data_IF_217957036291
#
_entry.id   IF_217957036291
#
_cell.length_a   1.000
_cell.length_b   1.000
_cell.length_c   1.000
_cell.angle_alpha   90.00
_cell.angle_beta   90.00
_cell.angle_gamma   90.00
#
_symmetry.space_group_name_H-M   'P 1'
#
loop_
_entity.id
_entity.type
_entity.pdbx_description
1 polymer ?
#
# COMPACT_ATOMS: atom_id res chain seq x y z
N UNK A 1 -16.26 -13.44 5.19
CA UNK A 1 -15.71 -12.25 5.55
C UNK A 1 -16.51 -10.73 6.11
N UNK A 2 -16.65 -9.68 6.96
CA UNK A 2 -17.14 -8.75 6.84
C UNK A 2 -16.48 -7.85 6.44
N UNK A 3 -17.23 -6.53 6.02
CA UNK A 3 -15.85 -5.70 5.34
C UNK A 3 -16.67 -4.15 5.82
N UNK A 4 -15.68 -3.33 6.47
CA UNK A 4 -15.74 -1.84 6.51
C UNK A 4 -14.74 -1.11 5.77
N UNK A 5 -15.56 -0.40 4.95
CA UNK A 5 -14.86 0.34 3.68
C UNK A 5 -15.23 1.84 3.68
N UNK A 6 -14.20 2.73 3.47
CA UNK A 6 -14.79 4.43 2.78
C UNK A 6 -15.52 4.64 1.34
N UNK A 7 -15.26 3.51 0.39
CA UNK A 7 -15.60 3.16 -0.81
C UNK A 7 -16.72 2.70 -1.29
N UNK A 8 -17.00 1.53 -0.95
CA UNK A 8 -17.87 0.65 -0.33
C UNK A 8 -17.56 0.02 -1.89
N UNK A 9 -16.81 -0.15 -2.65
CA UNK A 9 -16.47 -0.95 -4.19
C UNK A 9 -17.78 -1.68 -4.07
N UNK A 10 -18.07 -1.90 -5.56
CA UNK A 10 -18.84 -3.21 -6.20
C UNK A 10 -18.36 -4.77 -6.28
N UNK A 11 -17.29 -4.23 -6.16
CA UNK A 11 -16.29 -5.84 -6.10
C UNK A 11 -16.55 -6.47 -4.46
N UNK A 12 -15.94 -5.47 -4.01
CA UNK A 12 -15.85 -5.79 -2.38
C UNK A 12 -17.21 -6.50 -1.79
N UNK A 13 -18.42 -5.16 -2.05
CA UNK A 13 -19.60 -5.64 -2.00
C UNK A 13 -20.30 -7.24 -2.31
N UNK A 14 -19.37 -7.76 -3.39
CA UNK A 14 -19.97 -8.52 -4.29
C UNK A 14 -19.21 -10.14 -3.63
N UNK A 15 -18.08 -9.78 -3.17
CA UNK A 15 -16.92 -10.45 -2.30
C UNK A 15 -17.29 -10.62 -0.53
N UNK A 16 -17.98 -9.91 -0.09
CA UNK A 16 -18.60 -9.93 1.34
C UNK A 16 -19.26 -10.50 1.76
N UNK A 17 -19.39 -10.93 2.82
CA UNK A 17 -20.72 -11.68 3.24
C UNK A 17 -21.65 -10.22 3.84
N UNK A 18 -21.14 -9.64 4.30
CA UNK A 18 -21.76 -8.59 4.01
C UNK A 18 -21.02 -6.93 4.24
N UNK A 19 -20.99 -5.94 4.19
CA UNK A 19 -20.15 -4.65 3.48
C UNK A 19 -20.71 -3.56 4.21
N UNK A 20 -19.82 -2.38 4.63
CA UNK A 20 -20.59 -1.26 5.45
C UNK A 20 -19.86 -0.34 4.71
N UNK A 21 -20.76 0.87 4.11
CA UNK A 21 -19.87 2.05 3.75
C UNK A 21 -19.59 3.06 4.75
N UNK A 22 -18.21 3.56 4.97
CA UNK A 22 -18.10 4.28 6.14
C UNK A 22 -18.23 5.98 5.82
N UNK A 23 -19.10 6.21 6.10
CA UNK A 23 -19.23 7.90 5.51
C UNK A 23 -18.74 8.97 6.49
N UNK A 24 -18.07 8.80 8.07
CA UNK A 24 -17.62 9.43 9.16
C UNK A 24 -16.16 8.73 9.69
N UNK A 25 -15.15 8.81 8.02
CA UNK A 25 -13.81 8.45 8.58
C UNK A 25 -13.09 9.42 9.47
N UNK A 26 -12.47 8.97 10.30
CA UNK A 26 -12.21 7.25 10.81
C UNK A 26 -12.90 6.75 11.56
N UNK A 27 -13.94 7.46 12.52
CA UNK A 27 -14.52 7.20 13.54
C UNK A 27 -15.71 6.26 13.32
N UNK A 28 -16.40 6.62 12.18
CA UNK A 28 -17.45 5.41 11.73
C UNK A 28 -16.93 4.20 11.38
N UNK A 29 -15.45 3.87 11.33
CA UNK A 29 -14.82 2.13 11.70
C UNK A 29 -15.45 1.68 12.76
N UNK A 30 -15.32 2.63 14.24
CA UNK A 30 -15.90 1.80 15.03
C UNK A 30 -17.12 1.26 15.68
N UNK A 31 -18.13 2.83 14.92
CA UNK A 31 -19.34 2.08 14.88
C UNK A 31 -20.18 0.86 13.64
N UNK A 32 -19.11 0.57 12.66
CA UNK A 32 -19.20 -0.62 11.74
C UNK A 32 -18.78 -1.41 12.13
N UNK A 33 -17.82 -1.91 12.93
CA UNK A 33 -17.36 -2.69 13.77
C UNK A 33 -18.32 -3.25 14.93
N UNK A 34 -18.80 -2.60 15.60
CA UNK A 34 -19.76 -2.61 16.62
C UNK A 34 -21.32 -3.10 15.77
N UNK A 35 -21.11 -3.23 15.01
CA UNK A 35 -22.59 -3.70 14.36
C UNK A 35 -22.31 -5.16 12.86
N UNK A 36 -20.99 -4.80 13.05
CA UNK A 36 -20.78 -6.84 12.68
C UNK A 36 -21.14 -7.79 13.66
N UNK A 37 -21.04 -9.10 13.47
CA UNK A 37 -21.04 -9.97 14.62
C UNK A 37 -19.74 -10.00 15.14
N UNK A 38 -19.80 -10.61 16.34
CA UNK A 38 -18.20 -10.85 17.01
C UNK A 38 -17.36 -11.48 16.54
N UNK A 39 -16.67 -11.66 16.04
CA UNK A 39 -15.09 -11.88 15.36
C UNK A 39 -13.83 -11.18 15.53
N UNK A 40 -12.51 -11.71 15.24
CA UNK A 40 -11.51 -11.09 14.90
C UNK A 40 -11.43 -10.13 14.13
N UNK A 41 -10.93 -9.09 14.31
CA UNK A 41 -10.58 -8.08 13.01
C UNK A 41 -9.38 -7.89 12.83
N UNK A 42 -8.84 -7.27 11.30
CA UNK A 42 -7.89 -7.03 10.96
C UNK A 42 -8.00 -5.43 10.43
N UNK A 43 -7.27 -4.78 9.79
CA UNK A 43 -7.32 -3.44 9.28
C UNK A 43 -6.18 -3.35 8.49
N UNK A 44 -6.52 -2.41 7.02
CA UNK A 44 -5.60 -2.06 5.74
C UNK A 44 -5.71 -0.63 5.87
N UNK A 45 -5.17 -0.40 4.37
CA UNK A 45 -5.60 1.40 4.50
C UNK A 45 -4.45 1.78 5.23
N UNK A 46 -5.00 3.24 6.12
CA UNK A 46 -4.32 4.32 6.41
C UNK A 46 -4.73 4.27 8.00
N UNK A 47 -5.07 2.97 8.47
CA UNK A 47 -6.33 2.93 9.98
C UNK A 47 -4.66 3.06 11.17
N UNK A 48 -3.70 2.79 10.62
CA UNK A 48 -2.69 2.92 11.67
C UNK A 48 -2.48 4.46 11.86
N UNK A 49 -2.90 5.32 11.16
CA UNK A 49 -2.83 7.10 11.50
C UNK A 49 -4.09 7.04 12.64
N UNK A 50 -4.39 6.35 12.77
CA UNK A 50 -6.14 6.78 13.72
C UNK A 50 -5.82 5.78 14.52
N UNK A 51 -4.93 5.70 15.90
CA UNK A 51 -4.52 4.71 16.94
C UNK A 51 -5.90 4.53 17.33
N UNK A 52 -6.59 5.60 17.91
CA UNK A 52 -7.58 5.62 18.69
C UNK A 52 -8.66 4.74 18.22
N UNK A 53 -8.62 4.58 16.70
CA UNK A 53 -9.87 3.23 16.22
C UNK A 53 -9.35 2.02 16.42
N UNK A 54 -8.16 1.93 16.10
CA UNK A 54 -7.47 0.49 16.50
C UNK A 54 -7.50 0.21 17.94
N UNK A 55 -7.30 1.22 18.89
CA UNK A 55 -7.75 1.25 20.66
C UNK A 55 -9.38 0.33 20.66
N UNK A 56 -10.06 1.47 20.17
CA UNK A 56 -11.40 1.23 20.10
C UNK A 56 -12.16 -0.12 20.10
N UNK A 57 -11.83 -0.43 18.85
CA UNK A 57 -12.35 -1.49 18.22
C UNK A 57 -11.77 -2.86 19.00
N UNK A 58 -10.23 -2.58 19.07
CA UNK A 58 -9.56 -4.08 19.78
C UNK A 58 -9.51 -4.07 21.34
N UNK A 59 -10.77 -3.28 22.33
CA UNK A 59 -11.12 -3.42 23.83
C UNK A 59 -12.46 -4.07 23.49
N UNK A 60 -13.15 -4.09 22.49
CA UNK A 60 -14.38 -5.41 22.24
C UNK A 60 -14.23 -6.41 21.04
N UNK A 61 -12.91 -6.27 20.42
CA UNK A 61 -12.73 -7.74 19.28
C UNK A 61 -11.00 -7.92 19.47
N UNK A 62 -10.82 -9.14 19.18
CA UNK A 62 -9.49 -9.62 19.32
C UNK A 62 -8.79 -8.99 17.84
N UNK A 63 -7.88 -8.30 17.78
CA UNK A 63 -7.09 -8.12 17.09
C UNK A 63 -6.04 -8.72 15.96
N UNK A 64 -6.18 -9.32 14.95
CA UNK A 64 -5.50 -9.54 13.64
C UNK A 64 -4.77 -8.43 13.38
N UNK A 65 -3.28 -8.10 13.60
CA UNK A 65 -2.77 -7.15 13.53
C UNK A 65 -1.93 -6.14 14.67
N UNK A 66 -1.26 -5.42 14.29
CA UNK A 66 -0.33 -4.36 15.25
C UNK A 66 -0.85 -3.53 15.87
N UNK A 67 -0.87 -3.92 17.34
CA UNK A 67 -1.48 -2.45 18.08
C UNK A 67 -1.05 -1.18 17.91
N UNK A 68 -1.62 -0.55 19.36
CA UNK A 68 -0.88 0.72 19.19
C UNK A 68 0.49 0.94 19.87
N UNK A 69 1.18 0.04 20.43
CA UNK A 69 2.31 -0.21 20.65
C UNK A 69 3.54 -0.29 19.48
N UNK A 70 2.81 -1.48 18.79
CA UNK A 70 3.81 -1.72 17.65
C UNK A 70 3.79 -0.49 17.00
N UNK A 71 2.10 -0.01 16.54
CA UNK A 71 2.08 1.29 15.52
C UNK A 71 2.98 2.52 15.84
N UNK A 72 3.07 2.49 16.85
CA UNK A 72 3.95 3.32 17.82
C UNK A 72 5.56 3.60 17.51
N UNK A 73 5.86 2.25 17.75
CA UNK A 73 7.22 2.46 17.15
C UNK A 73 7.89 2.27 15.78
N UNK A 74 7.17 1.84 14.91
CA UNK A 74 7.46 2.34 13.43
C UNK A 74 6.49 3.41 12.52
N UNK A 75 5.67 4.30 13.70
CA UNK A 75 5.25 5.33 12.77
C UNK A 75 5.58 6.79 13.49
N UNK A 76 6.80 7.14 14.56
CA UNK A 76 7.46 7.72 15.17
C UNK A 76 8.64 7.93 14.18
N UNK A 77 8.93 9.06 13.59
CA UNK A 77 10.41 8.84 12.77
C UNK A 77 11.72 8.60 13.40
N UNK A 78 11.91 9.02 15.05
CA UNK A 78 13.35 8.37 15.75
C UNK A 78 13.28 7.14 15.74
N UNK A 79 12.09 6.88 16.05
CA UNK A 79 12.00 5.23 16.77
C UNK A 79 12.41 4.46 15.38
N UNK A 80 11.61 4.82 14.37
CA UNK A 80 12.15 4.33 13.31
C UNK A 80 13.22 4.18 12.84
N UNK A 81 13.60 5.51 12.80
CA UNK A 81 15.39 5.25 12.43
C UNK A 81 16.23 4.97 13.11
N UNK A 82 16.14 4.41 14.75
CA UNK A 82 16.82 3.48 15.29
C UNK A 82 16.35 2.15 14.57
N UNK A 83 15.68 1.99 14.74
CA UNK A 83 14.73 0.34 14.08
C UNK A 83 15.58 -0.14 12.93
N UNK A 84 15.65 1.13 12.04
CA UNK A 84 16.43 0.70 10.77
C UNK A 84 17.93 0.83 10.52
N UNK A 85 18.27 1.75 11.92
CA UNK A 85 19.95 1.50 12.04
C UNK A 85 20.59 0.65 12.44
N UNK A 86 19.46 -0.39 13.16
CA UNK A 86 19.75 -1.23 14.23
C UNK A 86 19.90 -2.83 13.27
N UNK A 87 19.39 -2.37 12.12
CA UNK A 87 19.09 -3.32 10.64
C UNK A 87 20.50 -3.09 9.96
N UNK A 88 21.30 -2.49 10.37
CA UNK A 88 22.36 -1.92 9.05
C UNK A 88 22.10 -1.17 8.10
N UNK A 89 20.83 -0.48 7.87
CA UNK A 89 20.39 0.32 6.84
C UNK A 89 19.86 1.83 7.08
N UNK A 90 20.06 2.01 6.35
CA UNK A 90 19.72 4.08 6.00
C UNK A 90 18.20 4.54 6.35
N UNK A 91 17.87 5.21 7.24
CA UNK A 91 16.79 6.19 7.03
C UNK A 91 17.13 7.48 7.17
N UNK A 92 16.28 7.95 5.96
CA UNK A 92 16.60 9.67 5.68
C UNK A 92 16.97 10.64 6.63
N UNK A 93 17.60 11.37 6.95
CA UNK A 93 17.98 13.20 8.11
C UNK A 93 16.19 13.60 7.78
N UNK A 94 15.39 13.99 8.79
CA UNK A 94 14.63 13.88 9.29
C UNK A 94 13.99 15.15 10.44
N UNK A 95 13.45 15.89 10.36
CA UNK A 95 13.67 17.07 11.38
C UNK A 95 12.57 17.13 11.90
N UNK A 96 11.76 17.82 12.71
CA UNK A 96 10.84 18.29 13.10
C UNK A 96 10.30 19.78 13.12
N UNK A 97 11.14 20.29 12.45
CA UNK A 97 11.17 21.91 12.49
C UNK A 97 11.69 22.05 11.19
N UNK A 98 11.46 23.10 10.33
CA UNK A 98 12.68 23.65 9.40
C UNK A 98 13.79 24.72 9.42
N UNK A 99 14.32 24.70 10.68
CA UNK A 99 14.73 25.07 10.79
C UNK A 99 16.53 25.17 10.06
N UNK A 100 16.76 26.03 9.42
CA UNK A 100 18.57 26.14 8.80
C UNK A 100 18.22 25.25 7.99
N UNK A 101 17.25 24.68 7.53
CA UNK A 101 16.84 23.99 6.49
C UNK A 101 16.84 24.62 4.48
N UNK A 102 18.07 23.84 3.73
CA UNK A 102 17.73 24.40 2.09
C UNK A 102 16.13 24.49 1.63
N UNK A 103 16.38 25.53 1.00
CA UNK A 103 14.60 25.67 0.73
C UNK A 103 14.78 25.94 -1.10
N UNK A 104 16.08 24.68 -1.44
CA UNK A 104 16.19 24.23 -2.53
C UNK A 104 15.33 23.51 -2.97
N UNK A 105 14.36 22.44 -2.24
CA UNK A 105 13.65 20.88 -3.18
C UNK A 105 14.35 20.34 -2.49
N UNK A 106 16.12 19.97 -1.66
CA UNK A 106 16.25 18.59 -0.83
C UNK A 106 15.82 18.56 -0.01
N UNK A 107 14.93 18.87 0.87
CA UNK A 107 14.00 18.42 1.54
C UNK A 107 12.50 18.10 1.07
N UNK A 108 12.10 17.19 1.61
CA UNK A 108 10.34 16.78 1.49
C UNK A 108 9.79 17.43 2.98
N UNK A 109 8.46 18.43 2.93
CA UNK A 109 7.72 18.48 3.81
C UNK A 109 6.58 17.24 3.83
N UNK A 110 6.56 16.44 4.99
CA UNK A 110 5.62 15.19 4.77
C UNK A 110 5.17 15.20 5.95
N UNK A 111 3.08 14.88 5.52
CA UNK A 111 2.64 14.44 6.94
C UNK A 111 3.18 12.93 7.49
N UNK A 112 3.00 13.14 9.02
CA UNK A 112 3.77 12.25 9.79
C UNK A 112 2.32 11.22 9.66
N UNK A 113 1.11 11.66 9.74
CA UNK A 113 0.00 10.64 9.73
C UNK A 113 -0.57 11.03 7.60
N UNK A 114 0.13 10.72 7.14
CA UNK A 114 0.33 10.25 5.19
C UNK A 114 -0.24 9.18 5.12
N UNK A 115 -0.91 9.02 4.13
CA UNK A 115 -0.75 8.29 3.61
C UNK A 115 -0.83 7.77 1.31
N UNK A 116 -0.28 7.09 1.11
CA UNK A 116 -0.72 7.61 -0.68
C UNK A 116 0.13 8.58 -1.09
N UNK A 117 1.38 8.94 -0.39
CA UNK A 117 2.35 10.35 -0.46
C UNK A 117 1.37 11.43 -1.02
N UNK A 118 0.13 11.56 -0.20
CA UNK A 118 -0.91 12.94 -0.27
C UNK A 118 0.04 13.75 0.66
N UNK A 119 -0.05 15.05 0.64
CA UNK A 119 0.32 16.40 1.29
C UNK A 119 1.89 16.36 1.12
N UNK A 120 2.53 15.01 0.85
CA UNK A 120 4.12 15.58 0.61
C UNK A 120 4.74 16.62 -0.72
N UNK A 121 5.21 17.41 -0.63
CA UNK A 121 5.69 19.00 -1.40
C UNK A 121 7.42 18.96 -0.80
N UNK A 122 7.81 19.60 -2.32
CA UNK A 122 9.25 19.82 -1.63
C UNK A 122 9.54 21.16 -0.61
N UNK A 123 10.27 21.11 0.09
CA UNK A 123 10.59 22.36 0.61
C UNK A 123 11.21 23.59 0.19
N UNK A 124 10.63 24.54 -0.21
CA UNK A 124 11.25 25.58 -0.80
C UNK A 124 11.07 26.83 0.12
N UNK A 125 11.28 27.35 1.28
CA UNK A 125 10.88 28.08 2.52
C UNK A 125 9.68 28.41 2.62
N UNK A 126 9.38 29.34 3.30
CA UNK A 126 8.58 30.15 3.35
C UNK A 126 7.30 29.91 4.64
N UNK A 127 7.68 28.93 4.93
CA UNK A 127 6.99 28.41 6.17
C UNK A 127 6.98 29.21 7.85
N UNK A 128 6.36 29.42 8.56
CA UNK A 128 6.33 29.75 9.98
C UNK A 128 6.97 28.38 10.70
N UNK A 129 6.98 28.71 12.13
CA UNK A 129 7.37 28.05 12.99
C UNK A 129 6.92 25.99 12.57
N UNK A 130 7.57 25.41 13.20
CA UNK A 130 7.26 23.98 12.84
C UNK A 130 5.51 23.66 13.15
N UNK A 131 4.91 23.51 11.68
CA UNK A 131 3.44 22.30 11.41
C UNK A 131 3.15 21.41 12.60
N UNK A 132 2.76 21.56 13.03
CA UNK A 132 2.12 20.00 14.07
C UNK A 132 1.95 18.87 13.25
N UNK A 133 2.14 17.51 13.50
CA UNK A 133 1.65 16.80 12.21
C UNK A 133 2.64 16.42 10.72
N UNK A 134 3.79 17.51 10.99
CA UNK A 134 4.79 17.11 9.49
C UNK A 134 5.96 17.00 10.28
N UNK A 135 7.12 16.62 9.40
CA UNK A 135 8.19 15.99 9.37
C UNK A 135 9.03 17.27 8.24
N UNK A 136 10.38 17.10 8.46
CA UNK A 136 11.07 17.69 6.81
C UNK A 136 11.96 16.44 6.95
N UNK A 137 12.29 15.43 5.76
CA UNK A 137 12.34 14.42 5.43
C UNK A 137 13.83 14.59 4.28
N UNK A 138 15.00 14.42 3.76
CA UNK A 138 15.83 14.41 3.06
C UNK A 138 15.55 13.27 2.25
N UNK A 139 15.10 14.19 0.43
CA UNK A 139 14.87 13.88 -0.64
C UNK A 139 15.83 12.84 -1.06
N UNK A 140 15.60 11.84 -0.94
CA UNK A 140 16.64 10.29 -1.20
C UNK A 140 16.70 10.82 -2.75
N UNK A 141 17.26 10.40 -3.99
CA UNK A 141 17.63 10.16 -5.05
C UNK A 141 17.86 8.33 -5.17
N UNK A 142 16.70 8.03 -6.54
CA UNK A 142 17.01 6.20 -6.44
C UNK A 142 15.57 6.23 -7.04
N UNK A 143 15.99 4.90 -7.17
CA UNK A 143 14.09 3.80 -7.48
C UNK A 143 13.33 3.57 -6.42
N UNK A 144 12.12 4.28 -6.40
CA UNK A 144 11.19 3.92 -5.46
C UNK A 144 10.64 2.21 -5.30
N UNK A 145 11.07 1.43 -4.36
CA UNK A 145 10.65 0.16 -4.27
C UNK A 145 9.50 -0.34 -3.03
N UNK A 146 8.77 -0.98 -2.94
CA UNK A 146 8.35 -1.76 -1.98
C UNK A 146 8.41 -3.06 -1.62
N UNK A 147 8.75 -3.39 -0.70
CA UNK A 147 9.04 -5.04 0.32
C UNK A 147 7.40 -5.59 0.59
N UNK A 148 7.17 -6.44 0.48
CA UNK A 148 6.12 -7.07 1.61
C UNK A 148 6.63 -8.14 2.12
N UNK A 149 7.11 -7.92 3.37
CA UNK A 149 7.45 -8.90 4.37
C UNK A 149 6.43 -9.89 5.58
N UNK A 150 6.34 -10.92 5.79
CA UNK A 150 5.91 -11.85 6.86
C UNK A 150 6.57 -11.90 8.14
N UNK A 151 6.01 -11.45 9.39
CA UNK A 151 7.08 -11.31 9.79
C UNK A 151 6.49 -12.32 11.48
N UNK A 152 7.00 -13.44 12.00
CA UNK A 152 6.67 -14.85 12.52
C UNK A 152 7.39 -14.66 13.58
N UNK A 153 6.98 -15.68 14.74
CA UNK A 153 7.75 -15.83 15.89
C UNK A 153 8.85 -17.08 15.42
N UNK A 154 8.80 -17.38 15.09
CA UNK A 154 9.66 -18.48 14.20
C UNK A 154 10.83 -18.11 12.61
N UNK A 155 10.39 -17.01 12.56
CA UNK A 155 11.11 -16.75 11.50
C UNK A 155 10.46 -15.30 10.90
N UNK A 156 11.22 -14.95 9.59
CA UNK A 156 10.60 -13.76 9.10
C UNK A 156 11.17 -13.68 7.58
N UNK A 157 10.61 -13.15 6.89
CA UNK A 157 10.82 -13.70 5.11
C UNK A 157 9.91 -12.44 4.35
N UNK A 158 10.89 -12.15 3.42
CA UNK A 158 10.37 -11.51 2.66
C UNK A 158 9.52 -12.22 1.47
N UNK A 159 8.23 -11.98 1.41
CA UNK A 159 7.46 -12.71 0.33
C UNK A 159 7.56 -11.93 -1.03
N UNK A 160 7.74 -10.61 -1.20
CA UNK A 160 7.88 -10.00 -2.26
C UNK A 160 8.43 -8.57 -2.58
N UNK A 161 9.22 -8.45 -3.66
CA UNK A 161 9.39 -6.46 -3.60
C UNK A 161 8.80 -6.14 -5.30
N UNK A 162 8.68 -4.87 -5.05
CA UNK A 162 8.20 -4.15 -6.32
C UNK A 162 8.76 -2.94 -7.01
N UNK A 163 9.24 -2.65 -7.85
CA UNK A 163 9.37 -1.24 -8.07
C UNK A 163 7.65 -0.50 -8.29
N UNK A 164 7.86 0.63 -7.70
CA UNK A 164 6.38 1.19 -7.06
C UNK A 164 6.40 2.78 -8.00
N UNK A 165 5.18 2.73 -8.48
CA UNK A 165 4.78 3.87 -9.58
C UNK A 165 4.63 5.05 -8.81
N UNK A 166 5.13 6.17 -9.01
CA UNK A 166 5.22 7.49 -7.90
C UNK A 166 5.11 8.81 -8.98
N UNK A 167 3.77 9.50 -8.77
CA UNK A 167 3.61 10.35 -9.38
C UNK A 167 3.65 10.37 -11.21
N UNK A 168 3.07 9.39 -11.27
CA UNK A 168 2.90 8.32 -12.58
C UNK A 168 1.58 9.28 -13.93
N UNK A 169 2.24 10.21 -14.50
CA UNK A 169 1.50 10.99 -15.58
C UNK A 169 0.39 10.45 -16.24
N UNK A 170 0.85 9.13 -16.76
CA UNK A 170 0.07 8.17 -17.50
C UNK A 170 -1.69 7.52 -16.74
N UNK A 171 -1.18 7.60 -15.28
CA UNK A 171 -1.83 7.13 -14.37
C UNK A 171 -2.80 8.65 -13.31
N UNK A 172 -2.71 9.48 -14.37
CA UNK A 172 -3.46 10.99 -13.89
C UNK A 172 -2.79 11.17 -12.38
N UNK A 173 -1.79 10.73 -11.65
CA UNK A 173 -1.07 10.91 -10.03
C UNK A 173 -0.40 11.81 -10.09
N UNK A 174 -0.82 12.51 -9.16
CA UNK A 174 -0.01 13.77 -8.14
C UNK A 174 1.52 13.30 -8.10
N UNK A 175 2.44 14.27 -8.07
CA UNK A 175 3.81 13.86 -8.24
C UNK A 175 4.52 13.43 -7.34
N UNK A 176 3.59 12.89 -5.95
CA UNK A 176 4.16 12.00 -5.04
C UNK A 176 2.95 10.64 -4.75
N UNK A 177 2.09 10.84 -4.95
CA UNK A 177 1.04 10.00 -5.04
C UNK A 177 1.57 8.53 -5.24
N UNK A 178 1.23 7.37 -4.70
CA UNK A 178 1.41 6.28 -5.27
C UNK A 178 0.47 5.70 -6.35
N UNK A 179 0.85 5.54 -7.25
CA UNK A 179 -0.03 4.86 -8.48
C UNK A 179 -0.29 3.54 -8.79
N UNK A 180 0.93 2.60 -8.01
CA UNK A 180 0.70 1.30 -8.36
C UNK A 180 2.26 0.77 -8.53
N UNK A 181 2.41 -0.25 -8.45
CA UNK A 181 3.54 -1.25 -8.59
C UNK A 181 3.66 -2.21 -9.98
N UNK A 182 5.06 -2.19 -10.01
CA UNK A 182 5.73 -3.60 -11.07
C UNK A 182 6.44 -4.61 -10.28
N UNK A 183 6.04 -6.17 -10.08
CA UNK A 183 6.67 -7.01 -9.47
C UNK A 183 8.39 -6.45 -10.54
N UNK A 184 9.28 -6.72 -9.06
CA UNK A 184 10.66 -6.76 -9.06
C UNK A 184 10.96 -8.48 -9.47
N UNK A 185 11.74 -9.24 -10.76
CA UNK A 185 12.15 -9.96 -10.75
C UNK A 185 13.85 -10.30 -10.11
N UNK A 186 13.68 -11.82 -9.52
CA UNK A 186 14.71 -12.26 -9.38
C UNK A 186 16.37 -12.04 -10.07
N UNK A 187 17.08 -11.00 -10.14
CA UNK A 187 18.39 -10.93 -10.44
C UNK A 187 19.26 -10.58 -9.09
N UNK A 188 20.38 -10.49 -9.62
CA UNK A 188 21.80 -10.54 -8.91
C UNK A 188 21.54 -9.20 -7.85
N UNK A 189 21.11 -8.23 -8.19
CA UNK A 189 20.92 -7.14 -7.61
C UNK A 189 19.65 -7.16 -6.59
N UNK A 190 18.80 -7.35 -7.33
CA UNK A 190 17.54 -7.71 -6.48
C UNK A 190 17.96 -8.83 -5.09
N UNK A 191 18.38 -9.97 -5.52
CA UNK A 191 18.56 -10.90 -4.49
C UNK A 191 19.68 -9.88 -3.38
N UNK A 192 20.36 -8.98 -3.76
CA UNK A 192 21.24 -8.42 -2.67
C UNK A 192 20.03 -6.97 -1.59
N UNK A 193 18.79 -7.14 -2.80
CA UNK A 193 18.27 -5.69 -1.99
C UNK A 193 17.19 -6.48 -0.97
N UNK A 194 16.72 -7.84 -1.35
CA UNK A 194 15.72 -8.67 -0.89
C UNK A 194 16.97 -8.91 0.74
N UNK A 195 18.45 -9.46 0.57
CA UNK A 195 19.10 -9.57 2.25
C UNK A 195 19.10 -8.58 2.92
N UNK A 196 19.08 -7.28 2.24
CA UNK A 196 18.67 -6.29 3.58
C UNK A 196 17.46 -5.80 4.13
N UNK A 197 16.30 -6.39 2.74
CA UNK A 197 15.19 -6.41 3.74
C UNK A 197 14.43 -7.49 4.53
N UNK A 198 15.63 -8.41 4.36
CA UNK A 198 15.19 -9.56 5.53
C UNK A 198 16.22 -8.95 6.53
N UNK A 199 17.12 -8.23 6.53
CA UNK A 199 17.73 -8.06 7.83
C UNK A 199 16.88 -6.95 8.47
N UNK A 200 15.97 -6.12 7.92
CA UNK A 200 15.03 -5.36 8.25
C UNK A 200 13.70 -5.75 8.89
N UNK A 201 13.53 -7.26 8.76
CA UNK A 201 12.55 -7.58 8.66
C UNK A 201 12.87 -8.38 10.10
N UNK A 202 13.58 -8.95 10.66
CA UNK A 202 14.68 -9.51 11.56
C UNK A 202 14.29 -8.54 12.76
N UNK A 203 14.83 -7.14 12.50
CA UNK A 203 14.34 -6.08 13.26
C UNK A 203 13.63 -6.04 13.62
N UNK A 204 12.38 -5.38 12.86
CA UNK A 204 10.82 -5.10 13.25
C UNK A 204 10.50 -6.47 14.13
N UNK A 205 10.67 -7.30 13.45
CA UNK A 205 10.06 -8.60 14.71
C UNK A 205 10.69 -8.36 15.92
N UNK A 206 11.56 -8.44 16.59
CA UNK A 206 12.64 -8.81 17.43
C UNK A 206 12.32 -7.26 18.40
N UNK A 207 12.62 -6.57 17.30
CA UNK A 207 12.79 -4.99 18.72
C UNK A 207 11.39 -4.13 18.87
N UNK A 208 10.50 -4.13 17.33
CA UNK A 208 9.39 -3.67 17.36
C UNK A 208 8.26 -4.60 17.82
N UNK A 209 8.47 -5.69 17.81
CA UNK A 209 7.50 -6.83 18.22
C UNK A 209 5.94 -6.74 16.78
N UNK A 210 6.85 -6.27 15.84
CA UNK A 210 5.38 -6.41 14.80
C UNK A 210 5.32 -8.28 14.43
N UNK A 211 4.42 -8.27 13.43
CA UNK A 211 3.57 -9.54 13.13
C UNK A 211 2.97 -9.21 11.77
N UNK A 212 2.92 -10.80 11.77
CA UNK A 212 1.81 -10.58 10.16
C UNK A 212 2.65 -9.74 9.27
N UNK A 213 1.85 -9.73 7.92
CA UNK A 213 2.20 -9.26 6.54
C UNK A 213 2.13 -7.47 7.02
N UNK A 214 3.53 -7.00 6.68
CA UNK A 214 3.37 -5.93 6.87
C UNK A 214 4.36 -5.22 5.28
N UNK A 215 4.22 -3.71 5.40
CA UNK A 215 4.85 -3.47 3.90
C UNK A 215 6.32 -2.31 4.49
N UNK A 216 6.89 -2.28 3.64
CA UNK A 216 8.21 -1.52 3.59
C UNK A 216 7.84 -0.60 2.33
N UNK A 217 8.24 1.17 2.81
CA UNK A 217 8.11 1.90 1.39
C UNK A 217 9.87 2.15 1.41
N UNK A 218 9.98 2.34 0.32
CA UNK A 218 11.88 2.15 0.47
C UNK A 218 12.54 2.83 -1.02
N UNK A 219 13.57 4.13 -0.66
CA UNK A 219 14.17 3.97 -2.18
C UNK A 219 15.82 2.86 -2.11
N UNK A 220 15.86 2.53 -3.36
CA UNK A 220 17.20 1.97 -3.80
C UNK A 220 18.07 3.21 -4.49
N UNK A 221 18.96 3.47 -3.63
CA UNK A 221 20.61 4.20 -4.62
C UNK A 221 20.78 3.64 -5.90
N UNK A 222 22.05 4.02 -6.58
CA UNK A 222 22.82 3.78 -6.92
C UNK A 222 23.77 2.47 -6.43
N UNK A 223 24.24 1.46 -6.90
CA UNK A 223 24.60 0.31 -6.43
C UNK A 223 24.22 -0.21 -5.42
N UNK A 224 22.65 -0.44 -5.01
CA UNK A 224 21.68 -1.38 -4.87
C UNK A 224 21.28 -1.03 -3.20
N UNK A 225 22.25 0.31 -2.38
CA UNK A 225 21.24 0.19 -1.14
C UNK A 225 20.20 0.80 -0.73
N UNK A 226 19.54 0.28 -0.05
CA UNK A 226 17.96 0.39 0.42
C UNK A 226 18.38 1.67 1.48
N UNK A 227 17.56 2.35 1.13
CA UNK A 227 17.47 3.94 2.02
C UNK A 227 15.74 3.27 2.79
N UNK A 228 15.51 3.62 3.71
CA UNK A 228 13.72 3.02 4.41
C UNK A 228 13.57 4.55 4.48
N UNK A 229 12.00 3.94 3.90
CA UNK A 229 11.40 5.68 3.96
C UNK A 229 10.01 5.59 4.96
N UNK A 230 9.26 4.62 5.42
CA UNK A 230 8.50 3.95 5.81
C UNK A 230 7.95 2.90 5.89
N UNK A 231 7.62 2.11 7.56
CA UNK A 231 7.02 1.13 7.78
C UNK A 231 5.38 1.46 7.73
N UNK A 232 4.76 0.22 6.93
CA UNK A 232 3.34 -0.08 7.09
C UNK A 232 2.80 -1.03 7.73
N UNK A 233 2.60 -1.20 9.22
CA UNK A 233 2.43 -1.89 10.31
C UNK A 233 1.17 -3.18 9.35
N UNK A 234 1.05 -3.39 8.59
CA UNK A 234 -0.65 -4.20 7.58
C UNK A 234 -0.62 -4.54 6.55
N UNK A 235 -0.71 -5.43 5.79
CA UNK A 235 -0.81 -5.95 4.09
C UNK A 235 -0.75 -4.12 3.20
N UNK A 236 -0.28 -4.07 2.56
CA UNK A 236 -0.02 -3.06 1.28
C UNK A 236 -0.72 -3.16 0.20
N UNK A 237 -1.17 -2.42 -0.64
CA UNK A 237 -1.23 -2.47 -2.11
C UNK A 237 -0.35 -3.42 -3.33
N UNK A 238 0.48 -3.31 -2.65
CA UNK A 238 1.73 -4.16 -3.42
C UNK A 238 1.68 -5.92 -2.78
N UNK A 239 0.81 -6.02 -1.84
CA UNK A 239 0.78 -7.70 -1.36
C UNK A 239 0.16 -8.12 -2.11
N UNK A 240 -0.78 -7.93 -3.34
CA UNK A 240 -1.61 -8.29 -4.14
C UNK A 240 -1.02 -8.62 -5.61
N UNK A 241 0.50 -8.23 -5.28
CA UNK A 241 0.95 -8.58 -6.56
C UNK A 241 2.22 -9.79 -5.94
N UNK A 242 2.36 -10.35 -4.61
CA UNK A 242 2.74 -11.00 -4.38
C UNK A 242 1.97 -12.76 -4.65
N UNK A 243 0.64 -12.01 -4.06
CA UNK A 243 -0.77 -13.08 -4.03
C UNK A 243 -0.58 -13.85 -5.57
N UNK A 244 -1.12 -12.62 -6.55
CA UNK A 244 -0.65 -13.02 -7.92
C UNK A 244 0.77 -13.96 -9.04
N UNK A 245 1.56 -13.52 -8.07
CA UNK A 245 2.57 -14.11 -8.23
C UNK A 245 3.03 -15.48 -7.77
N UNK A 246 2.60 -15.43 -6.34
CA UNK A 246 3.01 -16.91 -5.67
C UNK A 246 1.63 -17.57 -5.54
N UNK A 247 0.36 -17.26 -5.84
CA UNK A 247 -0.67 -17.80 -5.34
C UNK A 247 -0.99 -18.46 -3.72
N UNK A 248 -0.42 -18.11 -2.93
CA UNK A 248 -0.49 -17.73 -1.67
C UNK A 248 -1.82 -16.59 -1.09
N UNK A 249 -2.32 -16.65 -0.36
CA UNK A 249 -2.90 -15.77 0.63
C UNK A 249 -2.61 -15.14 1.20
N UNK A 250 -2.16 -13.80 1.08
CA UNK A 250 -1.48 -12.64 1.44
C UNK A 250 -2.75 -12.47 3.33
N UNK A 251 -4.10 -12.41 3.14
CA UNK A 251 -4.41 -12.36 4.00
C UNK A 251 -4.63 -13.61 4.75
N UNK A 252 -4.23 -14.89 4.44
CA UNK A 252 -4.38 -16.40 5.23
C UNK A 252 -2.83 -16.22 5.82
N UNK A 253 -2.07 -16.05 5.56
CA UNK A 253 -0.86 -15.77 6.31
C UNK A 253 -0.79 -14.40 7.17
N UNK A 254 -1.59 -13.26 6.98
CA UNK A 254 -1.68 -12.63 8.06
C UNK A 254 -2.47 -12.98 9.05
N UNK A 255 -3.25 -13.87 8.84
CA UNK A 255 -3.74 -14.42 10.08
C UNK A 255 -3.65 -15.59 10.78
N UNK A 256 -2.65 -16.03 9.87
CA UNK A 256 -1.78 -17.50 10.58
C UNK A 256 -0.81 -16.84 11.54
N UNK A 257 0.15 -15.91 11.27
CA UNK A 257 0.18 -15.27 12.28
C UNK A 257 0.09 -14.70 13.48
N UNK A 258 -1.37 -14.54 13.61
CA UNK A 258 -1.83 -14.31 14.65
C UNK A 258 -2.86 -15.50 15.49
N UNK A 259 -2.55 -16.66 14.48
CA UNK A 259 -2.76 -17.65 15.43
C UNK A 259 -5.02 -18.32 14.49
N UNK A 260 -5.02 -17.55 13.80
CA UNK A 260 -6.34 -17.06 13.72
C UNK A 260 -6.75 -18.21 11.90
N UNK A 261 -6.07 -18.36 11.20
CA UNK A 261 -5.88 -19.70 10.13
C UNK A 261 -4.67 -20.18 10.20
N UNK A 262 -4.54 -21.15 9.53
CA UNK A 262 -3.87 -22.10 8.50
C UNK A 262 -3.62 -21.07 7.47
N UNK A 263 -2.29 -21.13 6.76
CA UNK A 263 -2.08 -20.80 5.33
C UNK A 263 -3.09 -21.25 4.62
N UNK A 264 -3.74 -20.88 3.66
CA UNK A 264 -4.57 -21.26 2.94
C UNK A 264 -3.15 -21.38 1.55
N UNK A 265 -2.73 -22.63 1.02
CA UNK A 265 -2.24 -22.54 -0.52
C UNK A 265 -2.89 -22.55 -1.70
N UNK A 266 -2.78 -21.18 -2.29
CA UNK A 266 -3.54 -21.71 -3.53
C UNK A 266 -3.00 -22.24 -4.87
N UNK A 267 -3.58 -22.52 -5.65
CA UNK A 267 -3.14 -23.36 -6.78
C UNK A 267 -1.66 -22.84 -7.17
N UNK A 268 -0.20 -23.65 -6.95
CA UNK A 268 0.63 -22.78 -7.22
C UNK A 268 0.64 -22.33 -8.65
N UNK A 269 1.49 -21.24 -8.79
CA UNK A 269 1.23 -20.66 -10.14
C UNK A 269 2.59 -20.59 -10.97
N UNK A 270 2.67 -21.59 -11.50
CA UNK A 270 4.25 -21.77 -11.89
C UNK A 270 4.69 -20.89 -13.43
N UNK A 271 3.60 -19.43 -13.87
CA UNK A 271 4.06 -18.76 -14.57
C UNK A 271 5.40 -18.21 -14.03
N UNK A 272 6.14 -17.74 -15.06
CA UNK A 272 7.51 -16.83 -15.04
C UNK A 272 6.59 -15.55 -14.92
N UNK A 273 5.26 -15.03 -15.43
CA UNK A 273 5.61 -13.77 -15.16
C UNK A 273 5.37 -13.23 -14.53
N UNK A 274 5.36 -11.52 -14.03
CA UNK A 274 5.92 -10.63 -13.83
C UNK A 274 4.38 -9.78 -13.59
N UNK A 275 3.94 -9.60 -12.19
CA UNK A 275 2.50 -9.48 -11.99
C UNK A 275 3.30 -7.55 -11.91
N UNK A 276 1.69 -6.45 -12.56
CA UNK A 276 1.70 -5.52 -11.98
C UNK A 276 0.11 -4.59 -11.74
N UNK A 277 0.29 -3.66 -11.29
CA UNK A 277 -0.96 -2.67 -10.59
C UNK A 277 -0.78 -1.48 -11.07
N UNK A 278 -2.33 -0.38 -11.39
CA UNK A 278 -1.71 0.74 -11.39
C UNK A 278 -3.36 1.56 -10.96
N UNK A 279 -3.72 2.59 -10.45
CA UNK A 279 -4.43 2.99 -9.44
C UNK A 279 -4.84 4.44 -10.85
N UNK A 280 -5.77 4.48 -11.47
CA UNK A 280 -5.84 5.71 -12.21
C UNK A 280 -6.97 6.24 -11.49
N UNK A 281 -6.18 7.78 -11.72
CA UNK A 281 -6.78 8.94 -10.76
C UNK A 281 -8.04 9.42 -11.50
N UNK A 282 -9.35 10.05 -11.27
CA UNK A 282 -9.99 11.39 -12.33
C UNK A 282 -9.31 12.55 -12.35
N UNK A 283 -9.55 12.87 -13.54
CA UNK A 283 -8.48 14.01 -14.05
C UNK A 283 -9.70 14.93 -13.52
N UNK A 284 -10.82 15.35 -13.66
CA UNK A 284 -11.95 15.69 -13.58
C UNK A 284 -12.83 15.40 -12.29
N UNK A 285 -13.85 15.70 -11.84
CA UNK A 285 -15.36 14.96 -10.98
C UNK A 285 -15.77 14.36 -11.96
N UNK A 286 -16.36 13.31 -11.75
CA UNK A 286 -17.31 12.13 -12.50
C UNK A 286 -17.97 11.92 -11.72
N UNK A 287 -19.32 11.26 -12.07
CA UNK A 287 -20.26 10.76 -12.15
C UNK A 287 -20.34 9.04 -12.75
N UNK A 288 -20.15 8.54 -11.56
CA UNK A 288 -20.38 6.66 -12.43
C UNK A 288 -21.73 6.54 -12.63
N UNK A 289 -21.78 5.85 -13.82
CA UNK A 289 -23.14 5.96 -14.04
C UNK A 289 -23.08 4.17 -14.75
N UNK A 290 -24.12 3.38 -15.42
CA UNK A 290 -24.32 2.10 -15.06
C UNK A 290 -23.80 1.81 -16.85
N UNK A 291 -23.96 2.45 -17.94
CA UNK A 291 -23.18 2.76 -19.11
C UNK A 291 -22.35 2.87 -18.85
N UNK A 292 -20.48 3.78 -18.04
CA UNK A 292 -19.61 3.18 -17.67
C UNK A 292 -19.39 2.19 -17.10
N UNK A 293 -19.69 1.87 -16.02
CA UNK A 293 -19.83 0.05 -15.56
C UNK A 293 -19.73 -1.01 -16.59
N UNK A 294 -20.65 -0.80 -17.57
CA UNK A 294 -20.90 -1.93 -18.37
C UNK A 294 -19.77 -1.85 -19.23
N UNK A 295 -19.58 -0.88 -20.09
CA UNK A 295 -18.11 -0.38 -21.00
C UNK A 295 -16.54 -0.87 -20.24
N UNK A 296 -16.71 -0.52 -18.94
CA UNK A 296 -15.33 -1.02 -18.57
C UNK A 296 -15.15 -2.67 -17.94
N UNK A 297 -16.62 -3.63 -17.55
CA UNK A 297 -16.62 -4.84 -18.06
C UNK A 297 -16.43 -5.35 -19.17
N UNK A 298 -17.23 -4.79 -20.04
CA UNK A 298 -16.66 -5.22 -21.55
C UNK A 298 -15.44 -5.13 -21.96
N UNK A 299 -14.41 -4.30 -21.59
CA UNK A 299 -13.31 -3.88 -21.43
C UNK A 299 -12.47 -4.71 -21.03
N UNK A 300 -12.83 -4.85 -19.49
CA UNK A 300 -12.03 -6.17 -18.48
C UNK A 300 -11.99 -7.74 -18.52
N UNK A 301 -13.46 -7.71 -19.27
CA UNK A 301 -13.40 -9.30 -19.31
C UNK A 301 -12.34 -10.29 -20.67
N UNK A 302 -12.08 -9.56 -21.72
CA UNK A 302 -11.09 -10.58 -22.37
C UNK A 302 -9.81 -10.37 -21.50
N UNK A 303 -9.33 -9.85 -20.76
CA UNK A 303 -8.34 -9.68 -19.91
C UNK A 303 -8.44 -10.40 -18.30
N UNK A 304 -9.32 -10.10 -18.36
CA UNK A 304 -9.97 -11.06 -16.80
C UNK A 304 -9.80 -12.71 -17.06
N UNK A 305 -10.05 -13.03 -18.41
CA UNK A 305 -10.12 -14.44 -18.70
C UNK A 305 -8.70 -14.42 -19.60
N UNK A 306 -8.36 -13.72 -20.04
CA UNK A 306 -6.20 -14.06 -20.45
C UNK A 306 -5.95 -14.70 -18.88
N UNK A 307 -6.15 -13.51 -18.09
CA UNK A 307 -4.94 -13.82 -16.80
C UNK A 307 -5.80 -14.63 -15.97
N UNK A 308 -6.81 -14.98 -16.05
CA UNK A 308 -7.76 -16.25 -15.04
C UNK A 308 -7.73 -15.44 -13.45
N UNK A 309 -7.35 -14.11 -13.24
CA UNK A 309 -8.31 -13.00 -12.23
C UNK A 309 -8.74 -11.55 -12.33
N UNK A 310 -9.42 -11.41 -11.91
CA UNK A 310 -10.07 -9.92 -12.03
C UNK A 310 -8.73 -8.97 -12.88
N UNK A 311 -9.00 -8.46 -14.18
CA UNK A 311 -8.28 -6.89 -14.80
C UNK A 311 -8.51 -6.14 -13.96
N UNK A 312 -9.42 -6.18 -13.44
CA UNK A 312 -9.55 -4.30 -12.64
C UNK A 312 -10.78 -4.78 -11.48
N UNK A 313 -9.86 -4.04 -10.26
CA UNK A 313 -11.17 -4.10 -9.04
C UNK A 313 -10.99 -2.59 -8.79
N UNK A 314 -11.29 -2.29 -7.35
CA UNK A 314 -11.56 -1.24 -6.52
C UNK A 314 -12.76 -0.34 -7.94
N UNK A 315 -13.65 -1.25 -7.98
CA UNK A 315 -14.56 -0.56 -8.99
C UNK A 315 -16.27 -0.33 -8.00
N UNK A 316 -16.22 1.72 -8.65
CA UNK A 316 -16.55 1.96 -7.91
C UNK A 316 -18.26 1.49 -8.30
N UNK A 317 -19.39 1.84 -7.28
CA UNK A 317 -20.54 1.98 -7.27
C UNK A 317 -21.48 2.73 -8.49
N UNK A 318 -22.72 2.56 -8.96
CA UNK A 318 -23.79 3.21 -9.77
C UNK A 318 -23.69 4.83 -8.91
N UNK A 319 -23.83 5.83 -9.11
CA UNK A 319 -24.48 7.15 -8.77
C UNK A 319 -23.45 7.57 -7.53
N UNK A 320 -22.22 6.97 -7.64
CA UNK A 320 -21.36 7.33 -7.00
C UNK A 320 -20.35 9.17 -7.50
N UNK A 321 -20.58 10.27 -7.13
CA UNK A 321 -18.97 11.29 -8.00
C UNK A 321 -17.80 11.06 -6.81
N UNK A 322 -16.98 10.72 -8.12
CA UNK A 322 -15.52 10.66 -7.51
C UNK A 322 -15.33 11.97 -7.81
N UNK A 323 -14.10 12.76 -6.77
CA UNK A 323 -14.16 14.05 -6.87
C UNK A 323 -12.33 13.69 -7.94
N UNK A 324 -11.93 14.93 -8.55
CA UNK A 324 -10.58 15.41 -9.60
C UNK A 324 -9.32 14.92 -8.68
N UNK A 325 -8.54 14.02 -8.80
CA UNK A 325 -7.14 14.08 -8.26
C UNK A 325 -7.72 12.27 -7.39
N UNK A 326 -8.87 11.94 -7.35
CA UNK A 326 -9.38 10.94 -6.47
C UNK A 326 -9.25 9.76 -7.44
N UNK A 327 -8.93 8.42 -6.46
CA UNK A 327 -8.22 7.16 -6.91
C UNK A 327 -9.74 6.80 -7.54
N UNK A 328 -9.76 5.93 -8.39
CA UNK A 328 -10.94 5.87 -9.48
C UNK A 328 -11.22 4.32 -9.51
N UNK A 329 -10.13 3.48 -9.52
CA UNK A 329 -9.68 2.13 -9.91
C UNK A 329 -8.56 1.79 -10.29
N UNK A 330 -8.46 0.19 -9.48
CA UNK A 330 -7.32 -0.26 -10.25
C UNK A 330 -7.25 -1.16 -11.57
N UNK A 331 -6.28 -1.24 -12.05
CA UNK A 331 -5.93 -2.15 -13.23
C UNK A 331 -4.72 -3.08 -13.24
N UNK A 332 -4.61 -4.49 -13.47
CA UNK A 332 -3.75 -4.99 -13.62
C UNK A 332 -2.88 -5.41 -15.03
N UNK A 333 -2.22 -6.03 -15.09
CA UNK A 333 -1.64 -6.73 -16.29
C UNK A 333 -0.16 -7.39 -15.51
N UNK A 334 0.11 -8.60 -16.78
CA UNK A 334 1.38 -8.96 -16.63
C UNK A 334 2.24 -9.30 -17.79
N UNK A 335 3.56 -9.98 -17.69
CA UNK A 335 3.89 -9.73 -18.89
C UNK A 335 5.39 -10.80 -18.64
N UNK A 336 6.18 -11.30 -19.51
CA UNK A 336 7.13 -11.94 -18.52
C UNK A 336 9.05 -11.17 -18.54
N UNK A 337 9.04 -9.93 -18.77
CA UNK A 337 9.69 -8.76 -18.42
C UNK A 337 8.88 -7.85 -17.61
N UNK A 338 9.81 -6.86 -17.29
CA UNK A 338 9.29 -5.84 -16.04
C UNK A 338 9.11 -4.53 -17.18
N UNK A 339 9.71 -4.35 -18.26
CA UNK A 339 9.45 -3.49 -19.64
C UNK A 339 8.00 -3.81 -20.37
N UNK A 340 7.74 -5.18 -20.55
CA UNK A 340 6.63 -5.81 -21.08
C UNK A 340 5.86 -5.37 -20.04
N UNK A 341 5.61 -5.65 -18.71
CA UNK A 341 4.70 -5.55 -17.94
C UNK A 341 3.90 -4.11 -18.02
N UNK A 342 5.04 -3.43 -17.55
CA UNK A 342 4.69 -1.60 -17.71
C UNK A 342 3.87 -1.45 -18.83
N UNK A 343 4.92 -2.16 -20.01
CA UNK A 343 4.00 -1.43 -20.92
C UNK A 343 2.47 -1.70 -21.39
N UNK A 344 2.41 -3.02 -21.03
CA UNK A 344 0.90 -3.53 -21.15
C UNK A 344 0.11 -3.16 -20.03
N UNK A 345 0.39 -2.76 -18.91
CA UNK A 345 0.15 -2.04 -17.80
C UNK A 345 -0.83 -0.88 -18.42
N UNK A 346 0.12 0.36 -19.29
CA UNK A 346 0.01 1.79 -19.50
C UNK A 346 -0.75 1.74 -20.90
N UNK A 347 -0.90 0.34 -21.15
CA UNK A 347 -1.70 -0.19 -22.93
C UNK A 347 -3.52 0.22 -22.19
N UNK A 348 -3.60 -0.47 -21.11
CA UNK A 348 -4.83 -0.93 -20.11
C UNK A 348 -5.29 0.21 -19.19
N UNK A 349 -4.24 1.06 -18.95
CA UNK A 349 -4.57 2.35 -18.59
C UNK A 349 -5.37 3.20 -19.55
N UNK A 350 -4.41 3.28 -20.59
CA UNK A 350 -4.96 3.99 -22.05
C UNK A 350 -6.96 3.77 -22.49
N UNK A 351 -6.11 2.38 -22.68
CA UNK A 351 -7.97 1.68 -22.83
C UNK A 351 -8.79 2.14 -21.96
N UNK A 352 -8.68 2.06 -20.48
CA UNK A 352 -9.61 2.28 -19.52
C UNK A 352 -9.97 3.62 -19.85
N UNK A 353 -9.22 4.78 -19.67
CA UNK A 353 -9.05 6.21 -20.05
C UNK A 353 -10.20 6.57 -21.33
N UNK A 354 -10.48 5.92 -22.01
CA UNK A 354 -11.23 6.17 -23.24
C UNK A 354 -12.77 5.87 -22.81
N UNK A 355 -13.12 5.05 -22.43
CA UNK A 355 -14.25 4.63 -21.23
C UNK A 355 -14.71 5.90 -20.35
N UNK A 356 -13.71 6.13 -19.60
CA UNK A 356 -13.96 6.86 -18.10
C UNK A 356 -13.80 8.50 -18.37
N UNK A 357 -13.12 9.13 -19.79
CA UNK A 357 -12.82 10.08 -19.62
C UNK A 357 -11.52 10.71 -19.79
#
# INVERSE_FOLDING_TARGET
MHAADLFGDADLTAAAVASRRVDRYPDGLIDAAAAFPPAPWCYTGAVENHRHVIERVSAARPLAGNGVAEVGRVREPAALAALVRHAGLRFPDTLDAPRGLPTDGSFLRKPVAGAGGRGIAPWLGGGGPAVPGFVWQLHIAGEAVSAVLCLEDDGSRVLGMSHQLVGTAWCRAARFAYAGSVGMPQTAVAVGIQAQFASLAASLAGQAGLRGVVGVDAIVEEGGRVVVLEINPRPTASAELVERTTGESILGMHLAAFGLASPVALPARHDADIWSKAVLFAAEPIAIDDRMLSRLHALADPWTASDRLPAIADIPCPGQVLRGGGAMLTVFARGHTVAATAAALRSRIEAVKTVTG
#
